data_IF_938686496525
#
_entry.id   IF_938686496525
#
_cell.length_a   1.000
_cell.length_b   1.000
_cell.length_c   1.000
_cell.angle_alpha   90.00
_cell.angle_beta   90.00
_cell.angle_gamma   90.00
#
_symmetry.space_group_name_H-M   'P 1'
#
loop_
_entity.id
_entity.type
_entity.pdbx_description
1 polymer ?
#
# COMPACT_ATOMS: atom_id res chain seq x y z
N UNK A 1 37.66 -41.05 -2.06
CA UNK A 1 37.06 -39.88 -1.59
C UNK A 1 36.50 -38.96 -3.14
N UNK A 2 35.96 -39.80 -3.76
CA UNK A 2 35.55 -39.14 -5.05
C UNK A 2 33.86 -38.83 -5.25
N UNK A 3 33.06 -39.40 -4.51
CA UNK A 3 31.44 -39.09 -4.69
C UNK A 3 30.31 -38.02 -3.84
N UNK A 4 31.30 -37.92 -2.90
CA UNK A 4 30.89 -36.61 -2.02
C UNK A 4 30.94 -35.20 -2.61
N UNK A 5 32.44 -35.39 -3.46
CA UNK A 5 31.92 -33.68 -4.09
C UNK A 5 31.22 -33.42 -5.38
N UNK A 6 30.63 -34.81 -5.80
CA UNK A 6 30.03 -35.05 -6.79
C UNK A 6 28.48 -34.58 -7.10
N UNK A 7 27.56 -35.58 -5.77
CA UNK A 7 26.42 -34.76 -4.52
C UNK A 7 26.06 -33.91 -3.99
N UNK A 8 27.62 -32.26 -3.81
CA UNK A 8 27.28 -31.60 -3.49
C UNK A 8 26.54 -30.67 -4.59
N UNK A 9 27.46 -30.97 -5.50
CA UNK A 9 27.82 -29.94 -6.70
C UNK A 9 26.38 -30.00 -7.47
N UNK A 10 25.80 -31.35 -7.41
CA UNK A 10 24.07 -31.64 -8.08
C UNK A 10 23.20 -31.13 -7.48
N UNK A 11 23.21 -31.46 -5.68
CA UNK A 11 22.22 -30.67 -4.88
C UNK A 11 22.38 -29.36 -4.96
N UNK A 12 23.82 -28.36 -4.85
CA UNK A 12 23.41 -27.10 -5.19
C UNK A 12 23.34 -26.81 -6.30
N UNK A 13 23.16 -27.59 -7.33
CA UNK A 13 22.35 -26.77 -8.74
C UNK A 13 21.06 -27.17 -8.52
N UNK A 14 20.48 -28.27 -7.74
CA UNK A 14 18.87 -28.29 -7.86
C UNK A 14 18.79 -27.22 -7.18
N UNK A 15 19.57 -26.69 -5.87
CA UNK A 15 18.73 -25.60 -4.77
C UNK A 15 19.09 -24.15 -5.70
N UNK A 16 20.06 -24.34 -6.64
CA UNK A 16 19.55 -22.61 -7.31
C UNK A 16 18.58 -23.08 -8.54
N UNK A 17 18.34 -24.22 -9.17
CA UNK A 17 17.43 -24.05 -10.08
C UNK A 17 15.77 -24.03 -9.23
N UNK A 18 15.84 -24.69 -8.13
CA UNK A 18 14.83 -24.63 -7.43
C UNK A 18 14.15 -22.85 -6.74
N UNK A 19 15.32 -22.51 -6.14
CA UNK A 19 15.51 -21.08 -5.98
C UNK A 19 14.97 -20.11 -7.57
N UNK A 20 15.46 -20.40 -8.45
CA UNK A 20 15.26 -19.61 -9.16
C UNK A 20 13.76 -19.92 -10.44
N UNK A 21 13.02 -21.07 -9.82
CA UNK A 21 11.72 -21.55 -10.44
C UNK A 21 10.77 -20.79 -9.02
N UNK A 22 11.66 -20.83 -7.76
CA UNK A 22 10.44 -19.77 -7.40
C UNK A 22 11.07 -18.98 -7.18
N UNK A 23 11.84 -18.68 -7.90
CA UNK A 23 11.66 -16.51 -7.71
C UNK A 23 10.48 -16.14 -8.35
N UNK A 24 9.71 -15.70 -7.11
CA UNK A 24 8.93 -14.67 -7.37
C UNK A 24 9.53 -13.10 -7.94
N UNK A 25 8.84 -12.94 -9.40
CA UNK A 25 9.00 -11.77 -9.54
C UNK A 25 9.04 -10.40 -8.91
N UNK A 26 10.63 -10.18 -8.42
CA UNK A 26 10.70 -8.60 -7.78
C UNK A 26 9.80 -7.97 -8.82
N UNK A 27 8.70 -7.68 -8.25
CA UNK A 27 8.04 -6.26 -8.76
C UNK A 27 8.58 -5.41 -8.26
N UNK A 28 9.20 -4.51 -8.70
CA UNK A 28 10.53 -3.14 -8.43
C UNK A 28 8.96 -1.85 -8.52
N UNK A 29 8.53 -1.65 -7.21
CA UNK A 29 7.96 -0.30 -6.95
C UNK A 29 8.34 1.03 -6.30
N UNK A 30 7.77 1.86 -7.21
CA UNK A 30 8.47 3.48 -6.31
C UNK A 30 7.53 3.53 -5.33
N UNK A 31 8.32 4.42 -4.11
CA UNK A 31 8.06 4.37 -3.12
C UNK A 31 7.98 5.82 -3.03
N UNK A 32 6.94 6.67 -2.51
CA UNK A 32 6.49 8.00 -2.64
C UNK A 32 5.98 8.15 -1.38
N UNK A 33 6.49 9.42 -0.38
CA UNK A 33 6.22 9.99 0.47
C UNK A 33 7.36 9.05 1.96
N UNK A 34 6.78 9.12 3.36
CA UNK A 34 5.40 9.55 3.65
C UNK A 34 5.02 11.00 4.10
N UNK A 35 3.69 11.12 4.07
CA UNK A 35 3.57 12.77 4.62
C UNK A 35 2.76 12.27 5.83
N UNK A 36 3.30 12.90 6.70
CA UNK A 36 2.92 13.03 8.11
C UNK A 36 3.80 13.65 8.85
N UNK A 37 4.28 13.36 9.98
CA UNK A 37 4.90 13.06 11.67
C UNK A 37 6.03 12.14 11.45
N UNK A 38 7.35 12.31 11.76
CA UNK A 38 8.48 11.11 12.79
C UNK A 38 8.03 10.03 13.46
N UNK A 39 7.03 10.40 14.43
CA UNK A 39 6.60 9.10 15.06
C UNK A 39 5.81 7.98 15.10
N UNK A 40 5.60 7.35 15.78
CA UNK A 40 5.03 6.08 15.84
C UNK A 40 6.06 4.81 15.16
N UNK A 41 5.32 3.79 14.46
CA UNK A 41 6.16 2.20 14.35
C UNK A 41 5.80 2.37 12.74
N UNK A 42 6.66 2.12 12.26
CA UNK A 42 6.74 1.35 10.61
C UNK A 42 5.17 1.41 10.51
N UNK A 43 4.66 0.74 9.59
CA UNK A 43 3.75 0.15 8.60
C UNK A 43 4.23 -0.47 7.44
N UNK A 44 3.62 -1.65 6.28
CA UNK A 44 3.23 -1.44 5.29
C UNK A 44 2.52 -2.67 4.85
N UNK A 45 1.72 -2.31 3.90
CA UNK A 45 0.76 -2.80 3.06
C UNK A 45 0.73 -2.87 1.62
N UNK A 46 0.87 -4.19 1.02
CA UNK A 46 0.82 -4.81 -0.48
C UNK A 46 -0.10 -5.77 -0.59
N UNK A 47 -0.95 -5.86 -1.56
CA UNK A 47 -1.41 -6.82 -1.73
C UNK A 47 -0.06 -8.10 -1.95
N UNK A 48 -0.61 -9.33 -1.90
CA UNK A 48 0.11 -10.61 -2.37
C UNK A 48 -0.18 -10.92 -3.72
N UNK A 49 1.05 -11.21 -4.26
CA UNK A 49 1.25 -11.42 -5.84
C UNK A 49 1.04 -10.64 -6.57
N UNK A 50 0.12 -10.88 -7.49
CA UNK A 50 -0.87 -10.16 -8.48
C UNK A 50 -2.20 -9.78 -7.94
N UNK A 51 -2.42 -9.27 -6.36
CA UNK A 51 -3.39 -9.53 -5.72
C UNK A 51 -4.02 -8.07 -6.25
N UNK A 52 -5.23 -7.46 -5.92
CA UNK A 52 -5.71 -6.49 -6.57
C UNK A 52 -6.34 -5.74 -5.01
N UNK A 53 -6.32 -4.53 -5.18
CA UNK A 53 -7.06 -4.10 -3.60
C UNK A 53 -8.83 -3.89 -4.07
N UNK A 54 -9.25 -4.32 -2.87
CA UNK A 54 -10.96 -4.15 -3.26
C UNK A 54 -11.39 -3.68 -2.33
N UNK A 55 -10.77 -2.57 -1.03
CA UNK A 55 -11.56 -1.35 -0.30
C UNK A 55 -10.32 -0.77 0.50
N UNK A 56 -10.82 0.30 1.69
CA UNK A 56 -10.44 0.59 2.25
C UNK A 56 -11.28 1.00 3.66
N UNK A 57 -10.96 1.04 4.85
CA UNK A 57 -11.62 1.53 5.94
C UNK A 57 -11.04 2.14 6.12
N UNK A 58 -11.67 3.63 7.13
CA UNK A 58 -11.05 4.64 7.05
C UNK A 58 -11.46 5.13 8.34
N UNK A 59 -11.03 5.13 9.65
CA UNK A 59 -11.72 5.66 10.99
C UNK A 59 -10.98 6.82 10.93
N UNK A 60 -11.68 8.03 11.23
CA UNK A 60 -11.63 9.49 11.15
C UNK A 60 -12.72 10.13 12.34
N UNK A 61 -12.04 11.17 12.58
CA UNK A 61 -12.45 12.48 13.30
C UNK A 61 -12.39 13.33 12.65
N UNK A 62 -11.61 14.30 14.01
CA UNK A 62 -10.91 15.62 13.21
C UNK A 62 -9.63 15.29 12.39
N UNK A 63 -8.75 13.90 13.01
CA UNK A 63 -7.66 14.03 11.88
C UNK A 63 -7.95 12.10 11.58
N UNK A 64 -7.26 11.52 10.80
CA UNK A 64 -7.12 10.17 10.78
C UNK A 64 -6.68 9.56 12.09
N UNK A 65 -8.07 8.95 12.80
CA UNK A 65 -7.75 8.12 13.61
C UNK A 65 -6.88 6.49 12.93
N UNK A 66 -7.32 5.92 12.35
CA UNK A 66 -7.24 4.54 11.69
C UNK A 66 -7.79 4.07 9.83
N UNK A 67 -6.70 2.97 9.56
CA UNK A 67 -6.64 2.18 8.30
C UNK A 67 -6.50 1.14 8.15
N UNK A 68 -7.29 0.66 7.46
CA UNK A 68 -7.12 -0.81 7.08
C UNK A 68 -7.25 -1.03 5.96
N UNK A 69 -6.46 -1.92 4.64
CA UNK A 69 -6.57 -1.54 3.74
C UNK A 69 -7.15 -3.61 3.33
N UNK A 70 -8.08 -3.85 2.33
CA UNK A 70 -8.61 -4.80 1.95
C UNK A 70 -8.50 -5.51 0.79
N UNK A 71 -7.49 -6.18 0.41
CA UNK A 71 -7.75 -6.93 -1.04
C UNK A 71 -7.45 -8.35 -1.06
N UNK A 72 -7.85 -9.12 -2.29
CA UNK A 72 -7.68 -10.29 -2.80
C UNK A 72 -6.69 -10.32 -3.53
N UNK A 73 -6.32 -11.83 -3.53
CA UNK A 73 -5.08 -12.36 -4.25
C UNK A 73 -6.18 -13.21 -5.61
N UNK A 74 -4.63 -13.67 -6.42
CA UNK A 74 -5.24 -14.47 -7.57
C UNK A 74 -6.32 -15.90 -7.34
N UNK A 75 -6.19 -16.27 -6.32
CA UNK A 75 -6.98 -17.56 -5.70
C UNK A 75 -8.30 -17.08 -5.47
N UNK A 76 -8.77 -15.91 -4.67
CA UNK A 76 -10.27 -15.24 -4.45
C UNK A 76 -9.87 -14.88 -2.95
N UNK A 77 -9.04 -15.08 -2.70
CA UNK A 77 -8.91 -15.18 -0.92
C UNK A 77 -8.80 -13.51 -0.13
N UNK A 78 -9.92 -13.07 0.17
CA UNK A 78 -9.40 -11.93 0.84
C UNK A 78 -8.03 -11.50 1.65
N UNK A 79 -7.32 -10.40 1.50
CA UNK A 79 -6.48 -10.11 2.47
C UNK A 79 -7.22 -8.86 3.58
N UNK A 80 -6.40 -9.05 4.64
CA UNK A 80 -6.52 -7.16 5.58
C UNK A 80 -4.98 -6.99 5.91
N UNK A 81 -4.94 -5.72 6.24
CA UNK A 81 -3.78 -5.41 6.54
C UNK A 81 -3.52 -5.53 8.07
N UNK A 82 -4.51 -5.60 9.08
CA UNK A 82 -4.78 -5.19 10.29
C UNK A 82 -5.08 -4.08 10.38
N UNK A 83 -5.77 -3.21 11.39
CA UNK A 83 -5.97 -2.06 11.74
C UNK A 83 -4.30 -1.36 12.03
N UNK A 84 -4.42 0.10 11.24
CA UNK A 84 -3.11 0.65 11.61
C UNK A 84 -3.55 1.85 12.25
N UNK A 85 -3.25 2.02 13.17
CA UNK A 85 -3.62 3.45 14.41
C UNK A 85 -4.93 2.87 14.82
N UNK A 86 -5.31 3.82 15.86
CA UNK A 86 -6.60 3.43 17.20
C UNK A 86 -7.71 3.00 16.92
N UNK A 87 -8.48 3.02 17.59
CA UNK A 87 -9.85 2.49 17.71
C UNK A 87 -10.76 3.55 17.74
N UNK A 88 -10.36 5.16 17.59
CA UNK A 88 -11.26 6.54 17.94
C UNK A 88 -11.98 6.62 16.40
N UNK A 89 -12.60 7.68 16.20
CA UNK A 89 -13.13 8.18 15.23
C UNK A 89 -14.42 7.50 14.52
N UNK A 90 -15.36 7.79 13.31
CA UNK A 90 -16.04 7.12 13.28
C UNK A 90 -15.70 6.59 11.51
N UNK A 91 -15.88 5.07 11.41
CA UNK A 91 -15.54 4.33 10.63
C UNK A 91 -16.20 4.40 9.37
N UNK A 92 -15.64 4.89 7.62
CA UNK A 92 -16.17 5.09 6.58
C UNK A 92 -15.49 4.10 5.80
N UNK A 93 -16.31 3.00 4.81
CA UNK A 93 -15.76 1.96 3.96
C UNK A 93 -16.14 2.84 2.70
N UNK A 94 -14.88 2.17 2.21
CA UNK A 94 -14.96 2.46 0.50
C UNK A 94 -14.48 1.38 0.30
N UNK A 95 -15.39 0.58 -0.89
CA UNK A 95 -15.21 -0.69 -1.85
C UNK A 95 -15.29 -0.24 -3.38
N UNK A 96 -13.93 -0.87 -4.08
CA UNK A 96 -13.95 -0.85 -5.48
C UNK A 96 -14.41 -1.69 -5.73
N UNK A 97 -15.16 -1.22 -7.08
CA UNK A 97 -15.75 -1.89 -7.95
C UNK A 97 -14.54 -2.53 -8.98
N UNK A 98 -15.20 -3.61 -9.87
CA UNK A 98 -13.79 -4.63 -10.64
C UNK A 98 -13.62 -3.63 -11.48
N UNK A 99 -12.15 -3.34 -11.76
CA UNK A 99 -11.07 -2.76 -12.57
C UNK A 99 -11.28 -1.28 -12.52
N UNK A 100 -11.66 -1.11 -11.22
CA UNK A 100 -11.05 -0.04 -10.40
C UNK A 100 -9.48 0.20 -9.54
N UNK A 101 -8.66 0.96 -9.76
CA UNK A 101 -7.80 1.19 -9.05
C UNK A 101 -7.29 2.55 -8.87
N UNK A 102 -6.80 2.65 -7.83
CA UNK A 102 -6.02 3.95 -7.62
C UNK A 102 -4.90 4.78 -8.16
N UNK A 103 -5.82 5.88 -8.55
CA UNK A 103 -4.72 6.85 -9.43
C UNK A 103 -4.04 8.25 -8.72
N UNK A 104 -4.32 8.59 -7.60
CA UNK A 104 -4.70 9.37 -6.71
C UNK A 104 -4.66 9.37 -4.82
N UNK A 105 -3.68 9.65 -4.53
CA UNK A 105 -3.65 10.08 -3.05
C UNK A 105 -3.54 11.80 -3.10
N UNK A 106 -4.37 12.62 -1.68
CA UNK A 106 -4.79 13.64 -1.86
C UNK A 106 -4.83 13.81 -0.16
N UNK A 107 -4.57 15.02 0.63
CA UNK A 107 -4.83 15.16 1.87
C UNK A 107 -3.99 16.51 3.11
N UNK A 108 -4.35 16.45 4.19
CA UNK A 108 -3.52 17.64 4.69
C UNK A 108 -2.87 16.67 6.15
N UNK A 109 -1.63 17.15 6.38
CA UNK A 109 -0.48 17.10 7.26
C UNK A 109 -1.06 18.00 8.20
N UNK A 110 -1.67 17.78 9.56
CA UNK A 110 -1.72 18.99 10.73
C UNK A 110 -0.91 18.36 12.08
N UNK A 111 -0.80 19.56 13.12
CA UNK A 111 -0.09 18.64 14.43
C UNK A 111 -1.71 18.63 15.08
N UNK A 112 -2.00 17.65 16.03
CA UNK A 112 -3.05 17.32 16.35
C UNK A 112 -2.67 16.41 17.62
N UNK A 113 -2.22 17.31 19.07
CA UNK A 113 -2.34 17.16 20.20
C UNK A 113 -0.78 16.60 20.76
N UNK A 114 -0.32 18.05 19.84
CA UNK A 114 1.23 18.24 20.06
C UNK A 114 1.95 17.10 18.81
N UNK A 115 1.59 16.28 18.34
CA UNK A 115 2.12 15.04 18.00
C UNK A 115 1.72 15.59 16.12
N UNK A 116 2.49 15.39 15.23
CA UNK A 116 2.43 15.50 13.61
C UNK A 116 1.69 14.67 13.00
N UNK A 117 0.56 14.60 12.47
CA UNK A 117 -0.42 13.18 12.15
C UNK A 117 -0.81 13.46 10.37
N UNK A 118 -1.50 12.74 9.95
CA UNK A 118 -2.31 12.85 8.72
C UNK A 118 -3.37 13.30 9.40
N UNK A 119 -4.15 14.53 8.59
CA UNK A 119 -5.22 15.66 9.09
C UNK A 119 -6.20 14.63 8.29
N UNK A 120 -6.29 14.65 7.08
CA UNK A 120 -7.13 14.32 6.19
C UNK A 120 -6.65 13.76 5.02
N UNK A 121 -7.43 12.84 4.59
CA UNK A 121 -7.33 11.87 2.98
C UNK A 121 -8.35 12.01 1.92
N UNK A 122 -7.85 11.78 0.77
CA UNK A 122 -8.99 11.96 -0.42
C UNK A 122 -7.95 10.77 -1.58
N UNK A 123 -9.30 9.62 -1.75
CA UNK A 123 -8.30 8.47 -2.44
C UNK A 123 -9.05 9.08 -4.16
N UNK A 124 -8.41 9.02 -5.30
CA UNK A 124 -9.17 9.34 -6.23
C UNK A 124 -8.74 7.54 -7.20
N UNK A 125 -9.79 7.18 -7.88
CA UNK A 125 -8.93 6.20 -9.01
C UNK A 125 -9.66 6.40 -10.35
N UNK A 126 -9.52 5.72 -11.06
CA UNK A 126 -9.94 5.81 -12.48
C UNK A 126 -11.45 5.98 -12.73
N UNK A 127 -12.40 5.47 -11.51
CA UNK A 127 -13.70 5.64 -11.79
C UNK A 127 -14.63 6.95 -10.76
N UNK A 128 -13.89 7.10 -9.71
CA UNK A 128 -14.27 7.61 -8.63
C UNK A 128 -13.47 8.71 -7.89
N UNK A 129 -14.09 9.37 -6.86
CA UNK A 129 -13.51 9.98 -5.84
C UNK A 129 -14.03 9.61 -4.34
N UNK A 130 -13.19 9.87 -3.73
CA UNK A 130 -13.26 8.95 -2.00
C UNK A 130 -12.60 10.25 -1.04
N UNK A 131 -13.63 10.71 -0.10
CA UNK A 131 -13.43 11.63 0.87
C UNK A 131 -13.76 13.36 0.83
N UNK A 132 -13.38 13.79 1.33
CA UNK A 132 -12.25 13.67 2.52
C UNK A 132 -12.76 13.08 3.54
N UNK A 133 -11.76 12.49 4.02
CA UNK A 133 -11.78 11.74 5.51
C UNK A 133 -11.16 12.80 6.46
N UNK A 134 -11.36 13.07 7.68
CA UNK A 134 -10.98 13.76 8.94
C UNK A 134 -10.98 15.14 8.48
N UNK A 135 -10.90 16.37 8.79
CA UNK A 135 -10.88 17.70 8.61
C UNK A 135 -10.04 18.06 7.69
N UNK A 136 -9.76 18.74 6.74
CA UNK A 136 -8.93 19.09 5.72
C UNK A 136 -8.18 20.01 6.16
N UNK A 137 -7.77 20.76 7.15
CA UNK A 137 -6.93 21.77 8.45
C UNK A 137 -5.62 21.06 7.78
N UNK A 138 -4.50 22.27 8.08
CA UNK A 138 -2.91 22.12 7.75
C UNK A 138 -2.39 21.65 6.78
N UNK A 139 -0.94 21.48 6.25
CA UNK A 139 -0.25 21.65 5.03
C UNK A 139 -0.90 20.11 4.02
N UNK A 140 -1.10 20.67 2.79
CA UNK A 140 -1.47 19.82 1.83
C UNK A 140 -1.03 19.17 1.22
N UNK A 141 -0.97 17.81 0.73
CA UNK A 141 0.08 16.95 -0.23
C UNK A 141 -1.17 16.53 -1.37
N UNK A 142 -0.41 16.67 -2.34
CA UNK A 142 -1.75 15.85 -3.49
C UNK A 142 -0.59 15.19 -4.57
N UNK A 143 -0.97 13.75 -4.86
CA UNK A 143 -0.14 12.78 -5.46
C UNK A 143 -0.65 11.94 -7.04
N UNK A 144 -0.68 12.85 -7.92
CA UNK A 144 -1.62 12.23 -8.96
C UNK A 144 -0.54 11.64 -10.00
N UNK A 145 -0.90 9.80 -10.12
CA UNK A 145 -0.19 9.05 -10.58
C UNK A 145 -0.99 8.84 -12.10
N UNK A 146 0.24 9.34 -13.20
CA UNK A 146 -0.19 8.72 -14.87
C UNK A 146 0.64 8.02 -15.24
N UNK A 147 -0.29 6.74 -16.17
CA UNK A 147 0.59 5.61 -16.89
C UNK A 147 1.39 4.83 -15.40
N UNK A 148 0.52 4.66 -14.11
CA UNK A 148 1.01 3.97 -13.28
C UNK A 148 -0.35 3.79 -12.58
N UNK A 149 -0.29 3.05 -11.44
CA UNK A 149 -1.54 2.63 -10.45
C UNK A 149 -0.88 2.19 -9.05
N UNK A 150 -1.31 2.94 -8.53
CA UNK A 150 -1.00 2.73 -6.32
C UNK A 150 -1.39 1.50 -6.18
N UNK A 151 -0.62 0.62 -5.77
CA UNK A 151 -0.38 -0.84 -5.52
C UNK A 151 0.01 -0.92 -4.04
N UNK A 152 0.36 -0.45 -2.97
CA UNK A 152 0.16 -0.44 -1.60
C UNK A 152 0.49 0.74 -0.71
N UNK A 153 0.44 0.60 0.42
CA UNK A 153 0.42 1.93 0.99
C UNK A 153 1.47 1.47 2.51
N UNK A 154 2.26 2.69 2.96
CA UNK A 154 3.28 2.51 3.95
C UNK A 154 2.76 3.61 4.67
N UNK A 155 4.06 3.78 6.34
CA UNK A 155 3.87 5.26 7.00
C UNK A 155 4.12 4.68 8.13
N UNK A 156 3.78 5.55 8.88
CA UNK A 156 3.96 5.36 10.85
C UNK A 156 2.96 5.59 11.44
N UNK A 157 2.04 4.92 12.51
CA UNK A 157 1.51 4.98 13.11
C UNK A 157 1.82 4.87 14.67
N UNK A 158 0.91 4.88 15.70
CA UNK A 158 0.46 4.84 17.09
C UNK A 158 -0.87 4.70 17.22
N UNK A 159 -1.39 5.17 18.53
CA UNK A 159 -2.68 5.65 18.78
C UNK A 159 -3.60 6.43 17.45
N UNK A 160 -2.47 6.89 16.10
CA UNK A 160 -3.16 8.16 15.19
C UNK A 160 -2.29 7.09 13.99
N UNK A 161 -3.01 7.49 12.46
CA UNK A 161 -1.86 7.91 11.54
C UNK A 161 -1.06 8.89 11.94
N UNK A 162 0.21 8.43 11.79
CA UNK A 162 1.44 9.95 11.82
C UNK A 162 1.90 10.14 10.61
N UNK A 163 1.78 9.22 9.47
CA UNK A 163 2.18 9.13 8.00
C UNK A 163 1.80 8.45 7.09
N UNK A 164 1.70 8.42 6.08
CA UNK A 164 0.94 7.99 5.24
C UNK A 164 1.96 8.17 3.78
N UNK A 165 2.38 7.01 2.88
CA UNK A 165 3.14 7.07 1.77
C UNK A 165 2.22 5.77 1.26
N UNK A 166 2.84 5.97 -0.45
CA UNK A 166 2.44 4.73 -1.57
C UNK A 166 3.66 4.50 -2.32
N UNK A 167 3.04 2.77 -2.56
CA UNK A 167 3.88 2.04 -3.68
C UNK A 167 3.41 2.64 -4.70
N UNK A 168 4.06 2.90 -6.12
CA UNK A 168 3.53 2.96 -7.04
C UNK A 168 4.11 1.64 -8.05
N UNK A 169 2.94 1.43 -9.40
CA UNK A 169 3.91 0.42 -10.14
C UNK A 169 3.58 0.81 -11.47
N UNK A 170 4.45 0.87 -12.24
CA UNK A 170 5.04 0.96 -13.62
C UNK A 170 3.34 0.41 -14.46
N UNK A 171 2.45 1.02 -15.25
CA UNK A 171 1.62 -0.16 -16.28
C UNK A 171 2.18 -0.16 -17.38
N UNK A 172 3.13 -1.61 -17.60
CA UNK A 172 3.64 -2.17 -18.53
C UNK A 172 2.87 -2.10 -19.84
N UNK A 173 2.94 -0.96 -20.60
CA UNK A 173 2.05 -0.73 -21.77
C UNK A 173 3.10 -1.30 -22.71
N UNK A 174 3.39 -3.05 -23.02
CA UNK A 174 4.02 -3.38 -24.26
C UNK A 174 2.78 -2.98 -25.25
N UNK A 175 4.04 -1.94 -25.90
CA UNK A 175 3.96 -1.28 -27.17
C UNK A 175 3.88 -2.25 -28.44
N UNK A 176 3.24 -3.09 -28.69
CA UNK A 176 3.22 -4.21 -29.92
C UNK A 176 3.41 -2.86 -30.98
N UNK A 177 4.53 -2.72 -31.84
CA UNK A 177 4.42 -1.89 -33.00
C UNK A 177 3.85 -2.92 -34.04
N UNK A 178 2.95 -2.86 -34.49
CA UNK A 178 2.41 -4.16 -35.83
C UNK A 178 2.83 -3.05 -37.11
#
# INVERSE_FOLDING_TARGET
MSNTRHIYQICSFVLKFLKDILQEKKTEYIKLGPWGGAEGDDWSFKPRSSGVFKGIEIGHGVVIDSLVFISEDENGQTQNSGRIGGGGGSVQKIQFSQGEFLTMISGTKTKFDETKVVGSLNFKTNMSMYGPYGQANGSPFSIPIRGAKIVGFFGRCDTLVNAIGIYVEPSTTTTTST
#
